data_IF_614485756623
#
_entry.id   IF_614485756623
#
_cell.length_a   1.000
_cell.length_b   1.000
_cell.length_c   1.000
_cell.angle_alpha   90.00
_cell.angle_beta   90.00
_cell.angle_gamma   90.00
#
_symmetry.space_group_name_H-M   'P 1'
#
loop_
_entity.id
_entity.type
_entity.pdbx_description
1 polymer ?
#
# COMPACT_ATOMS: atom_id res chain seq x y z
N UNK A 1 7.54 28.07 -60.47
CA UNK A 1 6.44 28.17 -61.69
C UNK A 1 5.11 27.78 -60.59
N UNK A 2 4.33 28.69 -60.39
CA UNK A 2 3.26 29.01 -61.58
C UNK A 2 1.83 28.05 -60.99
N UNK A 3 1.24 28.21 -60.18
CA UNK A 3 0.41 29.56 -60.56
C UNK A 3 -1.24 28.76 -59.46
N UNK A 4 -1.76 29.73 -58.55
CA UNK A 4 -3.14 29.52 -58.31
C UNK A 4 -3.62 30.05 -59.60
N UNK A 5 -4.86 30.76 -59.03
CA UNK A 5 -6.95 30.67 -58.50
C UNK A 5 -7.73 29.86 -59.39
N UNK A 6 -8.86 29.98 -58.76
CA UNK A 6 -10.26 30.86 -58.55
C UNK A 6 -11.13 30.14 -57.94
N UNK A 7 -12.00 31.59 -57.27
CA UNK A 7 -13.00 31.59 -56.70
C UNK A 7 -14.46 31.33 -58.24
N UNK A 8 -15.56 30.99 -57.08
CA UNK A 8 -17.02 31.14 -58.19
C UNK A 8 -17.69 31.23 -56.65
N UNK A 9 -18.60 31.38 -56.02
CA UNK A 9 -19.65 32.58 -55.46
C UNK A 9 -21.12 32.24 -56.17
N UNK A 10 -22.01 32.43 -55.01
CA UNK A 10 -23.31 32.34 -54.93
C UNK A 10 -24.18 31.34 -55.47
N UNK A 11 -25.42 31.14 -54.42
CA UNK A 11 -26.85 32.11 -53.96
C UNK A 11 -27.54 31.29 -52.83
N UNK A 12 -27.68 32.58 -52.53
CA UNK A 12 -28.92 32.58 -51.38
C UNK A 12 -30.45 31.81 -51.78
N UNK A 13 -30.72 31.30 -50.68
CA UNK A 13 -32.59 31.29 -50.84
C UNK A 13 -33.15 30.81 -49.36
N UNK A 14 -33.35 32.37 -48.86
CA UNK A 14 -34.49 32.11 -47.74
C UNK A 14 -35.64 31.71 -47.48
N UNK A 15 -35.95 30.87 -46.25
CA UNK A 15 -37.04 30.61 -46.20
C UNK A 15 -37.35 30.67 -44.70
N UNK A 16 -38.07 31.90 -44.60
CA UNK A 16 -39.06 31.80 -43.14
C UNK A 16 -40.51 30.65 -42.59
N UNK A 17 -40.35 30.24 -41.75
CA UNK A 17 -41.22 30.17 -41.01
C UNK A 17 -41.32 29.37 -39.74
N UNK A 18 -41.81 30.66 -38.28
CA UNK A 18 -42.69 29.84 -37.50
C UNK A 18 -42.34 29.40 -36.13
N UNK A 19 -42.08 30.20 -35.09
CA UNK A 19 -42.08 29.76 -33.57
C UNK A 19 -43.20 28.83 -33.24
N UNK A 20 -42.60 27.63 -32.64
CA UNK A 20 -43.28 26.96 -31.54
C UNK A 20 -42.66 26.86 -30.61
N UNK A 21 -43.14 27.57 -29.62
CA UNK A 21 -42.42 27.15 -27.66
C UNK A 21 -42.85 25.86 -27.78
N UNK A 22 -41.60 24.87 -26.96
CA UNK A 22 -42.18 23.97 -26.29
C UNK A 22 -41.68 23.49 -25.04
N UNK A 23 -42.30 24.41 -23.89
CA UNK A 23 -41.83 24.07 -22.58
C UNK A 23 -41.26 22.68 -22.76
N UNK A 24 -39.59 22.23 -21.93
CA UNK A 24 -39.35 21.05 -22.03
C UNK A 24 -39.57 21.01 -20.35
N UNK A 25 -40.36 20.88 -19.68
CA UNK A 25 -40.50 20.41 -17.96
C UNK A 25 -39.27 19.18 -17.84
N UNK A 26 -38.10 19.69 -16.97
CA UNK A 26 -37.17 19.17 -16.60
C UNK A 26 -37.56 17.95 -15.53
N UNK A 27 -37.94 16.61 -16.12
CA UNK A 27 -38.34 15.76 -14.78
C UNK A 27 -37.39 15.88 -14.69
N UNK A 28 -36.65 16.01 -13.08
CA UNK A 28 -35.86 15.25 -12.20
C UNK A 28 -35.74 14.01 -11.92
N UNK A 29 -35.12 13.24 -12.71
CA UNK A 29 -35.16 11.51 -12.03
C UNK A 29 -34.46 11.61 -10.72
N UNK A 30 -35.27 11.51 -9.41
CA UNK A 30 -34.89 10.62 -8.14
C UNK A 30 -33.98 10.03 -8.43
N UNK A 31 -32.81 9.93 -8.52
CA UNK A 31 -32.38 8.48 -8.31
C UNK A 31 -32.31 7.72 -7.25
N UNK A 32 -32.75 6.49 -7.44
CA UNK A 32 -33.07 5.21 -6.54
C UNK A 32 -31.73 5.73 -5.88
N UNK A 33 -31.35 5.59 -4.60
CA UNK A 33 -29.90 5.46 -4.01
C UNK A 33 -30.22 3.52 -3.46
N UNK A 34 -29.25 3.13 -4.91
CA UNK A 34 -29.43 1.40 -4.16
C UNK A 34 -28.41 1.31 -3.03
N UNK A 35 -28.82 0.41 -1.93
CA UNK A 35 -28.63 0.22 -0.46
C UNK A 35 -27.61 -0.67 -1.19
N UNK A 36 -25.78 -0.17 -0.48
CA UNK A 36 -25.00 -1.45 -0.64
C UNK A 36 -24.94 -2.28 -0.41
N UNK A 37 -24.72 -3.53 -0.96
CA UNK A 37 -24.82 -4.74 -0.71
C UNK A 37 -23.31 -5.19 0.28
N UNK A 38 -23.32 -6.03 1.10
CA UNK A 38 -22.35 -6.52 2.03
C UNK A 38 -21.03 -6.95 0.54
N UNK A 39 -21.04 -7.35 -0.10
CA UNK A 39 -20.18 -7.03 -1.64
C UNK A 39 -19.59 -6.46 -1.72
N UNK A 40 -20.15 -4.95 -1.80
CA UNK A 40 -19.55 -3.52 -1.94
C UNK A 40 -18.59 -3.06 -0.64
N UNK A 41 -19.14 -3.39 0.45
CA UNK A 41 -18.22 -3.49 1.62
C UNK A 41 -17.41 -3.90 2.06
N UNK A 42 -17.03 -5.79 1.28
CA UNK A 42 -15.81 -6.08 1.16
C UNK A 42 -15.19 -5.92 0.38
N UNK A 43 -14.69 -5.31 -0.74
CA UNK A 43 -14.50 -4.70 -1.87
C UNK A 43 -13.76 -3.48 -1.35
N UNK A 44 -14.73 -2.92 -0.74
CA UNK A 44 -14.28 -1.84 0.01
C UNK A 44 -13.28 -1.84 1.29
N UNK A 45 -13.56 -2.92 1.78
CA UNK A 45 -12.24 -3.36 2.87
C UNK A 45 -11.17 -3.42 2.49
N UNK A 46 -11.14 -4.44 1.68
CA UNK A 46 -10.20 -5.02 0.68
C UNK A 46 -9.32 -3.77 0.02
N UNK A 47 -9.58 -2.74 -0.47
CA UNK A 47 -9.48 -1.84 -1.09
C UNK A 47 -8.87 -0.63 -0.53
N UNK A 48 -9.47 -0.85 0.63
CA UNK A 48 -8.78 0.29 1.95
C UNK A 48 -7.64 -0.55 2.39
N UNK A 49 -7.50 -1.55 2.77
CA UNK A 49 -6.05 -2.93 2.73
C UNK A 49 -5.06 -2.60 2.21
N UNK A 50 -5.74 -2.06 0.80
CA UNK A 50 -4.23 -2.08 0.09
C UNK A 50 -4.18 -0.91 -0.01
N UNK A 51 -4.36 0.24 -0.07
CA UNK A 51 -4.16 1.85 0.23
C UNK A 51 -3.54 2.11 1.59
N UNK A 52 -3.84 1.72 2.42
CA UNK A 52 -3.55 1.99 3.71
C UNK A 52 -2.48 1.10 4.85
N UNK A 53 -2.17 0.14 4.08
CA UNK A 53 -1.04 -0.64 4.94
C UNK A 53 0.38 -0.31 3.99
N UNK A 54 1.24 0.56 4.87
CA UNK A 54 2.18 0.38 4.68
C UNK A 54 3.24 -0.55 5.24
N UNK A 55 4.28 -1.14 4.14
CA UNK A 55 5.18 -2.10 4.47
C UNK A 55 6.70 -1.02 4.36
N UNK A 56 6.89 -0.96 5.53
CA UNK A 56 8.85 -0.06 5.97
C UNK A 56 9.48 -1.50 6.09
N UNK A 57 10.61 -1.15 5.78
CA UNK A 57 11.94 -1.96 5.66
C UNK A 57 12.79 -0.52 6.43
N UNK A 58 12.99 -0.80 7.77
CA UNK A 58 14.41 0.11 8.57
C UNK A 58 15.33 -0.39 8.28
N UNK A 59 17.05 0.54 7.44
CA UNK A 59 18.24 0.28 7.23
C UNK A 59 18.14 -1.22 6.94
N UNK A 60 17.73 -1.93 5.77
CA UNK A 60 17.86 -2.66 5.41
C UNK A 60 19.94 -2.78 4.73
N UNK A 61 20.05 -3.77 5.19
CA UNK A 61 21.57 -3.96 4.57
C UNK A 61 21.71 -4.71 3.03
N UNK A 62 21.05 -5.35 2.63
CA UNK A 62 20.89 -6.08 1.82
C UNK A 62 20.19 -6.11 0.14
N UNK A 63 20.26 -5.40 -0.69
CA UNK A 63 19.44 -4.70 -1.89
C UNK A 63 18.39 -5.86 -2.04
N UNK A 64 18.42 -6.90 -2.44
CA UNK A 64 18.06 -7.95 -2.74
C UNK A 64 16.95 -8.36 -2.08
N UNK A 65 17.12 -8.24 -0.69
CA UNK A 65 15.65 -8.23 0.12
C UNK A 65 15.20 -7.20 0.11
N UNK A 66 14.86 -6.15 -0.25
CA UNK A 66 14.25 -5.07 -0.53
C UNK A 66 13.61 -6.36 -2.25
N UNK A 67 13.57 -6.63 -3.39
CA UNK A 67 13.41 -7.24 -4.23
C UNK A 67 12.40 -8.47 -3.87
N UNK A 68 12.73 -9.47 -2.79
CA UNK A 68 12.21 -10.13 -1.99
C UNK A 68 11.05 -9.67 -1.41
N UNK A 69 11.22 -8.99 -0.90
CA UNK A 69 9.70 -8.42 0.32
C UNK A 69 8.85 -7.74 -1.15
N UNK A 70 9.10 -6.58 -1.96
CA UNK A 70 8.41 -6.35 -2.96
C UNK A 70 7.72 -7.20 -3.68
N UNK A 71 8.23 -8.27 -4.27
CA UNK A 71 7.42 -9.58 -4.88
C UNK A 71 6.66 -9.91 -3.69
N UNK A 72 7.07 -10.30 -2.42
CA UNK A 72 5.48 -10.51 -1.19
C UNK A 72 4.96 -10.00 -1.29
N UNK A 73 5.17 -8.56 -1.05
CA UNK A 73 3.69 -7.32 -0.98
C UNK A 73 3.06 -7.36 -2.33
N UNK A 74 3.25 -7.43 -4.05
CA UNK A 74 2.76 -7.88 -4.82
C UNK A 74 1.54 -8.90 -5.02
N UNK A 75 2.22 -10.18 -3.95
CA UNK A 75 1.47 -11.53 -3.85
C UNK A 75 0.17 -11.58 -3.32
N UNK A 76 0.15 -10.04 -2.36
CA UNK A 76 -1.41 -9.81 -1.73
C UNK A 76 -1.84 -8.48 -1.85
N UNK A 77 -0.90 -7.91 -3.24
CA UNK A 77 -1.73 -6.86 -3.68
C UNK A 77 -1.60 -5.87 -2.45
N UNK A 78 -0.40 -5.25 -1.73
CA UNK A 78 0.44 -3.92 -1.03
C UNK A 78 1.01 -3.88 -2.44
N UNK A 79 1.24 -2.02 -2.00
CA UNK A 79 2.08 -1.13 -3.32
C UNK A 79 2.73 -0.32 -2.24
N UNK A 80 2.35 -0.20 -0.94
CA UNK A 80 2.75 1.03 -0.48
C UNK A 80 4.08 0.60 -0.01
N UNK A 81 5.37 0.67 -0.58
CA UNK A 81 6.97 0.01 0.48
C UNK A 81 7.22 1.34 0.92
N UNK A 82 8.32 1.39 2.00
CA UNK A 82 8.77 2.54 2.17
C UNK A 82 10.06 2.25 2.62
N UNK A 83 11.19 2.54 2.43
CA UNK A 83 12.72 2.40 2.80
C UNK A 83 13.10 3.29 3.61
N UNK A 84 13.62 2.89 5.06
CA UNK A 84 13.94 4.27 6.11
C UNK A 84 16.18 4.37 5.96
N UNK A 85 16.96 4.82 5.62
CA UNK A 85 18.02 4.84 5.22
C UNK A 85 18.31 3.64 4.34
N UNK A 86 17.62 3.21 3.27
CA UNK A 86 18.25 1.91 2.66
C UNK A 86 19.49 1.94 1.86
N UNK A 87 20.44 1.16 1.76
CA UNK A 87 21.31 1.37 0.82
C UNK A 87 21.47 1.66 -0.35
N UNK A 88 22.35 2.51 -1.55
CA UNK A 88 21.56 2.45 -2.57
C UNK A 88 21.47 1.63 -3.43
N UNK A 89 20.19 1.39 -4.04
CA UNK A 89 19.23 0.30 -4.69
C UNK A 89 20.23 -0.31 -6.07
N UNK A 90 20.81 -1.31 -6.10
CA UNK A 90 21.25 -2.04 -7.23
C UNK A 90 20.09 -2.76 -7.89
N UNK A 91 20.82 -2.99 -9.31
CA UNK A 91 19.68 -3.81 -10.25
C UNK A 91 19.39 -4.97 -9.26
N UNK A 92 19.94 -5.75 -8.45
CA UNK A 92 19.07 -6.94 -7.97
C UNK A 92 18.39 -6.53 -7.21
N UNK A 93 18.04 -5.51 -6.09
CA UNK A 93 16.65 -5.18 -6.04
C UNK A 93 15.89 -5.18 -6.75
N UNK A 94 15.67 -4.91 -8.17
CA UNK A 94 14.66 -4.73 -9.32
C UNK A 94 14.50 -6.00 -9.52
N UNK A 95 15.88 -7.14 -10.09
CA UNK A 95 15.71 -8.57 -10.12
C UNK A 95 15.27 -9.32 -9.37
N UNK A 96 15.19 -9.09 -8.08
CA UNK A 96 14.65 -9.80 -7.11
C UNK A 96 13.13 -9.90 -6.56
N UNK A 97 12.79 -8.56 -7.11
CA UNK A 97 11.44 -8.17 -7.39
C UNK A 97 10.47 -8.58 -8.34
N UNK A 98 11.26 -9.34 -9.50
CA UNK A 98 10.40 -9.45 -10.76
C UNK A 98 8.89 -8.89 -11.09
N UNK A 99 7.89 -9.50 -11.12
CA UNK A 99 6.85 -8.15 -11.52
C UNK A 99 6.30 -7.61 -10.10
N UNK A 100 6.69 -7.45 -9.30
CA UNK A 100 7.02 -6.52 -7.76
C UNK A 100 7.84 -5.14 -8.28
N UNK A 101 8.24 -5.47 -9.24
CA UNK A 101 9.35 -4.27 -9.55
C UNK A 101 8.71 -3.05 -9.42
N UNK A 102 7.60 -3.02 -9.55
CA UNK A 102 6.75 -1.61 -9.77
C UNK A 102 6.72 -1.11 -8.55
N UNK A 103 6.92 -1.94 -7.51
CA UNK A 103 6.55 -1.42 -5.92
C UNK A 103 8.10 -1.09 -5.66
N UNK A 104 9.06 -1.37 -6.15
CA UNK A 104 10.36 -0.69 -5.86
C UNK A 104 10.90 0.33 -6.44
N UNK A 105 10.17 0.10 -7.54
CA UNK A 105 10.32 1.40 -8.48
C UNK A 105 9.55 2.91 -8.13
N UNK A 106 8.47 2.63 -7.06
CA UNK A 106 7.41 3.63 -6.63
C UNK A 106 7.81 3.69 -5.06
N UNK A 107 9.12 2.78 -4.42
CA UNK A 107 9.08 3.05 -3.22
C UNK A 107 9.43 4.35 -2.57
N UNK A 108 9.20 4.76 -1.31
CA UNK A 108 9.42 6.18 -0.92
C UNK A 108 10.21 6.16 0.19
N UNK A 109 11.29 6.94 0.28
CA UNK A 109 12.66 6.96 0.78
C UNK A 109 12.74 8.19 1.68
N UNK A 110 12.52 7.75 2.89
CA UNK A 110 12.53 8.56 4.50
C UNK A 110 14.32 8.58 4.78
N UNK A 111 14.50 9.73 5.45
CA UNK A 111 16.35 9.52 6.35
C UNK A 111 15.76 8.69 7.82
N UNK A 112 14.61 9.13 8.25
CA UNK A 112 14.01 8.97 9.50
C UNK A 112 12.75 8.01 9.52
N UNK A 113 12.54 7.46 10.23
CA UNK A 113 10.65 6.79 10.80
C UNK A 113 9.99 8.31 10.74
N UNK A 114 10.70 8.86 11.87
CA UNK A 114 9.81 10.22 12.44
C UNK A 114 9.51 10.56 11.09
N UNK A 115 10.22 11.14 9.66
CA UNK A 115 9.92 11.90 8.72
C UNK A 115 8.87 11.23 7.96
N UNK A 116 9.15 10.52 8.34
CA UNK A 116 7.83 9.54 7.43
C UNK A 116 6.82 8.89 7.64
N UNK A 117 6.76 9.19 9.37
CA UNK A 117 5.58 9.02 10.15
C UNK A 117 4.39 10.15 10.01
N UNK A 118 5.36 11.54 10.03
CA UNK A 118 4.85 12.71 9.76
C UNK A 118 4.38 12.92 8.74
N UNK A 119 5.12 12.86 7.52
CA UNK A 119 4.70 12.84 6.18
C UNK A 119 3.75 11.87 5.47
N UNK A 120 3.67 11.05 6.11
CA UNK A 120 2.68 9.70 5.69
C UNK A 120 1.04 10.03 6.72
N UNK A 121 1.28 10.75 7.67
CA UNK A 121 0.31 11.06 8.77
C UNK A 121 -0.37 9.62 9.36
N UNK A 122 0.78 8.50 9.99
CA UNK A 122 0.81 7.27 10.17
C UNK A 122 -0.43 7.18 11.38
N UNK A 123 -1.44 6.50 11.61
CA UNK A 123 -2.33 6.30 12.50
C UNK A 123 -1.83 5.04 13.71
N UNK A 124 -1.62 4.07 13.00
CA UNK A 124 -1.20 2.73 14.23
C UNK A 124 0.24 2.12 12.97
N UNK A 125 1.18 1.97 14.20
CA UNK A 125 2.42 1.19 13.65
C UNK A 125 2.41 0.03 14.64
N UNK A 126 3.01 -0.81 13.66
CA UNK A 126 3.15 -2.29 14.23
C UNK A 126 4.77 -2.42 14.21
N UNK A 127 5.47 -2.72 14.76
CA UNK A 127 6.85 -3.67 15.02
C UNK A 127 6.54 -5.68 14.46
N UNK A 128 7.72 -5.79 13.77
CA UNK A 128 8.18 -7.17 13.37
C UNK A 128 9.24 -7.13 14.16
N UNK A 129 8.86 -8.61 14.97
CA UNK A 129 10.28 -9.21 15.86
C UNK A 129 10.28 -10.53 15.60
N UNK A 130 11.83 -11.15 15.54
CA UNK A 130 11.93 -12.37 15.53
C UNK A 130 12.14 -13.32 16.45
N UNK A 131 12.42 -12.17 17.39
CA UNK A 131 12.84 -12.86 19.27
C UNK A 131 11.22 -12.41 20.15
N UNK A 132 10.51 -13.97 20.31
CA UNK A 132 9.63 -13.48 21.48
C UNK A 132 10.08 -13.94 22.73
N UNK A 133 10.42 -13.74 23.17
CA UNK A 133 11.66 -13.92 25.27
C UNK A 133 12.78 -14.41 24.99
N UNK A 134 13.42 -13.45 24.79
CA UNK A 134 14.39 -13.82 24.78
C UNK A 134 15.15 -12.47 24.83
N UNK A 135 16.60 -12.21 26.29
CA UNK A 135 17.30 -11.11 26.40
C UNK A 135 16.78 -9.50 25.91
N UNK A 136 15.62 -9.13 25.41
CA UNK A 136 14.87 -7.92 25.44
C UNK A 136 14.08 -7.81 26.24
N UNK A 137 14.35 -6.81 26.90
CA UNK A 137 12.80 -6.46 27.70
C UNK A 137 11.51 -5.43 26.90
N UNK A 138 11.25 -6.85 26.16
CA UNK A 138 9.91 -6.32 25.44
C UNK A 138 8.99 -5.44 26.59
N UNK A 139 8.92 -4.46 26.34
CA UNK A 139 7.66 -3.75 27.39
C UNK A 139 6.25 -3.74 26.84
N UNK A 140 6.12 -4.78 25.85
CA UNK A 140 4.97 -5.57 25.30
C UNK A 140 4.84 -6.84 24.98
N UNK A 141 3.60 -7.39 25.27
CA UNK A 141 3.77 -9.09 24.76
C UNK A 141 3.53 -9.10 23.03
N UNK A 142 3.97 -9.64 22.63
CA UNK A 142 4.10 -9.71 21.01
C UNK A 142 2.79 -10.45 20.93
N UNK A 143 2.01 -9.68 19.81
CA UNK A 143 0.86 -10.55 19.60
C UNK A 143 1.49 -11.63 17.56
N UNK A 144 0.69 -13.08 18.13
CA UNK A 144 0.49 -13.54 16.92
C UNK A 144 0.29 -12.90 15.48
N UNK A 145 0.83 -13.39 14.57
CA UNK A 145 0.45 -12.98 12.95
C UNK A 145 -0.73 -13.55 13.14
N UNK A 146 -1.85 -14.39 13.50
CA UNK A 146 -2.91 -14.46 13.35
C UNK A 146 -4.06 -13.75 13.97
N UNK A 147 -3.71 -13.04 14.70
CA UNK A 147 -4.60 -11.97 15.69
C UNK A 147 -4.29 -10.79 15.48
N UNK A 148 -3.09 -10.49 14.83
CA UNK A 148 -2.72 -9.11 13.88
C UNK A 148 -3.98 -8.29 13.41
N UNK A 149 -4.76 -9.26 12.49
CA UNK A 149 -5.96 -8.12 11.89
C UNK A 149 -6.78 -8.00 12.64
N UNK A 150 -6.94 -8.10 13.77
CA UNK A 150 -7.87 -7.85 14.77
C UNK A 150 -7.62 -6.50 15.38
N UNK A 151 -6.46 -5.95 15.28
CA UNK A 151 -6.13 -4.58 16.02
C UNK A 151 -5.92 -3.99 14.74
N UNK A 152 -6.46 -4.42 13.56
CA UNK A 152 -5.66 -3.01 12.59
C UNK A 152 -7.29 -2.85 11.84
N UNK A 153 -7.47 -1.42 12.02
CA UNK A 153 -8.16 -0.52 11.31
C UNK A 153 -8.08 -0.64 10.10
N UNK A 154 -8.98 -1.26 8.94
CA UNK A 154 -8.49 -1.07 7.51
C UNK A 154 -8.83 0.47 6.90
N UNK A 155 -9.36 1.16 7.83
CA UNK A 155 -9.72 2.88 7.56
C UNK A 155 -8.16 3.80 7.84
N UNK A 156 -7.10 3.08 8.37
CA UNK A 156 -6.37 3.88 9.67
C UNK A 156 -5.35 3.93 8.26
N UNK A 157 -4.66 4.89 8.42
CA UNK A 157 -3.02 4.40 7.87
C UNK A 157 -1.79 3.42 8.53
N UNK A 158 -1.41 1.80 8.51
CA UNK A 158 -1.23 1.16 9.44
C UNK A 158 0.10 1.41 8.66
N UNK A 159 1.45 1.60 9.89
CA UNK A 159 2.88 1.13 9.30
C UNK A 159 3.23 -0.36 10.27
N UNK A 160 3.82 -1.55 9.09
CA UNK A 160 3.88 -2.72 9.39
C UNK A 160 5.93 -2.72 9.70
N UNK A 161 6.27 -2.53 10.51
CA UNK A 161 8.05 -2.37 10.51
C UNK A 161 8.65 -3.92 10.24
N UNK A 162 9.51 -3.63 9.79
CA UNK A 162 10.88 -4.49 9.37
C UNK A 162 12.20 -3.76 9.22
N UNK A 163 13.17 -4.85 10.29
CA UNK A 163 14.07 -4.15 10.65
C UNK A 163 15.14 -4.58 9.95
N UNK A 164 16.59 -4.12 10.22
CA UNK A 164 17.86 -4.92 9.47
C UNK A 164 17.82 -6.35 9.67
N UNK A 165 18.45 -6.94 9.07
CA UNK A 165 19.17 -8.29 8.58
C UNK A 165 19.66 -9.20 9.70
N UNK A 166 20.47 -7.98 10.09
CA UNK A 166 21.42 -8.61 10.98
C UNK A 166 20.84 -8.64 12.45
N UNK A 167 20.16 -7.52 12.95
CA UNK A 167 19.93 -6.97 14.15
C UNK A 167 18.35 -6.58 14.80
N UNK A 168 17.20 -6.48 13.71
CA UNK A 168 15.92 -6.69 13.57
C UNK A 168 15.89 -4.82 13.94
N UNK A 169 14.65 -4.25 14.30
CA UNK A 169 14.40 -3.38 14.80
C UNK A 169 15.07 -3.32 16.67
N UNK A 170 15.30 -1.73 16.63
CA UNK A 170 16.05 -1.57 17.92
C UNK A 170 14.92 -1.38 19.62
N UNK A 171 15.14 -1.15 20.66
CA UNK A 171 14.06 -1.34 21.36
C UNK A 171 13.55 -0.22 21.22
N UNK A 172 13.84 0.77 21.07
CA UNK A 172 13.61 2.46 20.89
C UNK A 172 12.46 2.07 19.73
N UNK A 173 12.41 1.85 18.39
CA UNK A 173 11.63 1.20 17.40
C UNK A 173 10.41 0.83 17.73
N UNK A 174 10.83 -0.15 18.68
CA UNK A 174 9.74 -1.01 18.83
C UNK A 174 8.95 -0.72 20.06
N UNK A 175 9.36 0.19 20.83
CA UNK A 175 8.45 0.84 21.87
C UNK A 175 7.84 2.08 20.99
N UNK A 176 8.19 2.82 20.32
CA UNK A 176 7.47 3.87 19.53
C UNK A 176 6.18 3.17 18.80
N UNK A 177 6.08 2.09 18.53
CA UNK A 177 5.18 1.18 18.07
C UNK A 177 4.11 0.85 19.02
N UNK A 178 2.36 0.70 18.53
CA UNK A 178 1.50 0.40 19.25
C UNK A 178 1.04 -0.71 19.59
N UNK A 179 1.27 -2.21 18.22
CA UNK A 179 1.95 -2.92 18.92
C UNK A 179 3.23 -3.73 18.35
N UNK A 180 3.13 -5.03 18.46
CA UNK A 180 4.53 -5.94 18.18
C UNK A 180 4.18 -6.97 17.98
N UNK A 181 4.41 -8.09 16.75
CA UNK A 181 4.32 -8.77 15.74
C UNK A 181 5.38 -9.77 16.24
N UNK A 182 5.19 -11.32 16.46
CA UNK A 182 6.06 -12.20 16.48
C UNK A 182 5.42 -13.68 16.05
N UNK A 183 6.41 -14.20 14.98
CA UNK A 183 6.42 -15.19 14.37
C UNK A 183 7.19 -16.15 15.06
N UNK A 184 5.73 -17.51 15.52
CA UNK A 184 6.41 -18.39 16.44
C UNK A 184 7.13 -19.70 15.33
N UNK A 185 8.54 -19.58 15.71
CA UNK A 185 9.56 -20.23 14.87
C UNK A 185 10.23 -21.46 16.21
N UNK A 186 10.93 -22.32 15.42
CA UNK A 186 11.64 -22.95 16.48
C UNK A 186 12.84 -22.38 17.03
N UNK A 187 13.16 -22.65 18.64
CA UNK A 187 14.08 -21.71 19.13
C UNK A 187 15.67 -22.08 18.71
N UNK A 188 15.49 -22.86 18.04
CA UNK A 188 17.25 -22.98 17.63
C UNK A 188 17.43 -22.82 16.04
N UNK A 189 16.46 -22.07 15.58
CA UNK A 189 16.82 -21.07 15.08
C UNK A 189 15.54 -19.99 14.45
N UNK A 190 15.73 -19.00 15.32
CA UNK A 190 14.25 -18.46 15.51
C UNK A 190 14.21 -17.20 14.44
N UNK A 191 15.21 -17.18 14.02
CA UNK A 191 15.06 -15.41 12.37
C UNK A 191 14.54 -16.10 11.51
N UNK A 192 13.73 -15.84 10.69
CA UNK A 192 13.24 -15.84 9.41
C UNK A 192 13.65 -14.83 8.55
N UNK A 193 13.86 -14.95 7.34
CA UNK A 193 14.28 -14.39 6.44
C UNK A 193 12.92 -13.11 6.20
N UNK A 194 13.33 -12.03 6.14
CA UNK A 194 11.90 -10.70 5.68
C UNK A 194 11.17 -11.32 5.10
N UNK A 195 11.38 -11.90 3.47
CA UNK A 195 10.92 -12.06 2.50
C UNK A 195 9.73 -13.14 3.55
N UNK A 196 9.92 -14.02 4.22
CA UNK A 196 9.29 -15.08 4.41
C UNK A 196 8.29 -14.75 5.91
N UNK A 197 9.17 -14.09 6.88
CA UNK A 197 8.73 -13.18 7.98
C UNK A 197 6.95 -12.19 7.12
N UNK A 198 7.65 -11.72 6.40
CA UNK A 198 6.32 -10.83 5.09
C UNK A 198 5.30 -11.71 5.18
N UNK A 199 5.79 -13.06 4.72
CA UNK A 199 4.56 -13.28 3.90
C UNK A 199 3.81 -14.39 4.32
N UNK A 200 3.84 -14.72 5.90
CA UNK A 200 3.28 -15.15 6.81
C UNK A 200 2.33 -14.27 7.33
N UNK A 201 3.24 -12.36 7.71
CA UNK A 201 2.38 -11.74 8.45
C UNK A 201 1.32 -11.40 7.22
N UNK A 202 1.53 -11.63 6.34
CA UNK A 202 0.54 -10.86 4.43
C UNK A 202 -0.86 -11.66 4.86
N UNK A 203 -0.09 -12.76 4.78
CA UNK A 203 -1.46 -14.31 4.80
C UNK A 203 -2.20 -13.86 5.56
N UNK A 204 -1.85 -13.60 6.83
CA UNK A 204 -2.87 -13.58 7.98
C UNK A 204 -3.65 -12.49 8.09
N UNK A 205 -2.89 -11.55 7.23
CA UNK A 205 -3.69 -10.15 7.30
C UNK A 205 -4.81 -10.08 6.28
N UNK A 206 -4.36 -10.74 4.70
CA UNK A 206 -5.49 -10.98 3.98
C UNK A 206 -6.38 -12.06 3.96
N UNK A 207 -6.09 -13.31 4.43
CA UNK A 207 -7.19 -14.31 4.86
C UNK A 207 -8.48 -13.43 5.82
N UNK A 208 -8.21 -12.28 6.72
CA UNK A 208 -9.12 -11.80 7.64
C UNK A 208 -10.03 -10.96 6.69
N UNK A 209 -9.16 -10.40 5.24
CA UNK A 209 -10.48 -9.55 4.39
C UNK A 209 -11.03 -10.40 3.36
N UNK A 210 -11.06 -11.86 3.41
CA UNK A 210 -12.07 -13.01 2.35
C UNK A 210 -12.43 -13.92 3.45
#
# INVERSE_FOLDING_TARGET
NLNSPEVKEKTKSEKKSTSSKKSKSKKQSRGIKIAKGPEDDAEKELSNFKNNIYIVFVECETPGNIGFLARTMANFGLKNLVLINPPTLTPEAFYQATHGKYIVDNAKIYHTLDEFYQSQRIDFKVASTGVAGGSYNLSRIPVRPENLGKNINTNNKTAILFGREGNGLTNEEIEDCDICVSIPTDPTYPILNISHAAAIIFYELFKNMH
#
